data_IF_062182558684
#
_entry.id   IF_062182558684
#
_cell.length_a   1.000
_cell.length_b   1.000
_cell.length_c   1.000
_cell.angle_alpha   90.00
_cell.angle_beta   90.00
_cell.angle_gamma   90.00
#
_symmetry.space_group_name_H-M   'P 1'
#
loop_
_entity.id
_entity.type
_entity.pdbx_description
1 polymer ?
#
# COMPACT_ATOMS: atom_id res chain seq x y z
N UNK A 1 21.13 9.41 -14.81
CA UNK A 1 20.12 10.01 -14.91
C UNK A 1 19.55 8.89 -15.68
N UNK A 2 20.29 7.77 -16.27
CA UNK A 2 20.29 6.81 -17.37
C UNK A 2 19.87 5.39 -16.30
N UNK A 3 19.94 5.25 -15.40
CA UNK A 3 19.62 3.91 -14.80
C UNK A 3 17.92 4.10 -14.43
N UNK A 4 17.47 4.97 -14.00
CA UNK A 4 16.16 5.25 -13.81
C UNK A 4 14.72 5.03 -14.89
N UNK A 5 15.36 5.74 -15.91
CA UNK A 5 14.18 5.58 -17.05
C UNK A 5 14.57 3.94 -18.03
N UNK A 6 15.93 3.06 -17.84
CA UNK A 6 16.08 1.63 -17.79
C UNK A 6 14.64 0.66 -16.57
N UNK A 7 15.14 1.05 -15.61
CA UNK A 7 13.62 0.70 -14.78
C UNK A 7 12.10 0.69 -15.26
N UNK A 8 12.21 2.05 -15.47
CA UNK A 8 10.78 2.09 -15.92
C UNK A 8 10.42 1.19 -17.30
N UNK A 9 11.44 1.50 -18.11
CA UNK A 9 11.11 0.65 -19.55
C UNK A 9 11.23 -0.80 -18.88
N UNK A 10 11.27 -1.31 -18.48
CA UNK A 10 11.62 -3.00 -17.78
C UNK A 10 10.59 -2.94 -17.29
N UNK A 11 9.87 -2.39 -16.62
CA UNK A 11 8.58 -2.09 -16.42
C UNK A 11 7.18 -2.85 -17.13
N UNK A 12 7.64 -1.70 -18.02
CA UNK A 12 6.55 -2.05 -19.08
C UNK A 12 6.69 -2.92 -19.91
N UNK A 13 7.95 -3.89 -20.25
CA UNK A 13 8.35 -5.16 -20.86
C UNK A 13 7.61 -6.18 -19.82
N UNK A 14 8.09 -6.57 -18.64
CA UNK A 14 7.45 -7.46 -17.72
C UNK A 14 5.55 -7.32 -17.38
N UNK A 15 4.89 -6.64 -17.97
CA UNK A 15 3.85 -6.26 -18.42
C UNK A 15 3.53 -7.52 -19.45
N UNK A 16 4.59 -7.63 -20.55
CA UNK A 16 4.18 -8.21 -21.70
C UNK A 16 4.05 -9.46 -21.65
N UNK A 17 4.52 -10.60 -20.40
CA UNK A 17 5.60 -11.71 -20.68
C UNK A 17 4.72 -13.20 -20.05
N UNK A 18 3.83 -12.79 -19.17
CA UNK A 18 2.95 -13.50 -18.66
C UNK A 18 1.92 -14.32 -19.31
N UNK A 19 2.50 -14.66 -20.56
CA UNK A 19 1.27 -15.14 -20.81
C UNK A 19 2.37 -16.91 -22.13
N UNK A 20 3.24 -18.01 -21.43
CA UNK A 20 3.02 -18.95 -22.02
C UNK A 20 3.79 -20.11 -21.46
N UNK A 21 3.22 -20.96 -20.86
CA UNK A 21 3.86 -22.59 -20.82
C UNK A 21 4.46 -22.95 -19.84
N UNK A 22 3.68 -24.27 -19.51
CA UNK A 22 3.73 -25.49 -18.45
C UNK A 22 4.75 -26.41 -18.30
N UNK A 23 4.89 -26.94 -17.09
CA UNK A 23 5.75 -28.39 -16.87
C UNK A 23 7.15 -27.78 -16.47
N UNK A 24 7.25 -28.44 -15.51
CA UNK A 24 8.11 -29.60 -14.53
C UNK A 24 9.78 -29.57 -14.45
N UNK A 25 10.42 -29.58 -13.91
CA UNK A 25 11.88 -30.33 -13.30
C UNK A 25 12.35 -30.26 -12.30
N UNK A 26 12.59 -31.48 -11.91
CA UNK A 26 13.37 -31.91 -10.76
C UNK A 26 14.60 -30.95 -9.51
N UNK A 27 13.86 -31.19 -8.44
CA UNK A 27 15.26 -30.61 -7.59
C UNK A 27 16.28 -31.89 -7.22
N UNK A 28 17.55 -31.03 -7.24
CA UNK A 28 19.17 -32.33 -7.19
C UNK A 28 19.30 -31.12 -5.73
N UNK A 29 20.04 -32.09 -4.89
CA UNK A 29 20.32 -31.44 -3.71
C UNK A 29 22.07 -32.00 -3.42
N UNK A 30 22.62 -31.44 -2.58
CA UNK A 30 24.20 -31.91 -2.15
C UNK A 30 25.83 -31.00 -3.04
N UNK A 31 26.39 -30.50 -1.86
CA UNK A 31 27.17 -31.02 -1.61
C UNK A 31 28.08 -29.23 -0.62
N UNK A 32 28.15 -29.13 0.79
CA UNK A 32 29.28 -29.46 1.63
C UNK A 32 30.32 -28.30 1.01
N UNK A 33 30.99 -27.87 1.81
CA UNK A 33 31.48 -27.89 3.45
C UNK A 33 32.48 -26.75 3.76
N UNK A 34 32.12 -26.16 5.27
CA UNK A 34 33.61 -25.95 5.67
C UNK A 34 33.95 -25.05 6.19
N UNK A 35 34.33 -23.98 7.24
CA UNK A 35 35.18 -23.43 8.38
C UNK A 35 36.29 -22.42 7.30
N UNK A 36 36.57 -21.81 7.92
CA UNK A 36 37.80 -21.57 9.23
C UNK A 36 37.67 -19.93 9.83
N UNK A 37 36.97 -19.78 10.82
CA UNK A 37 37.65 -18.78 12.34
C UNK A 37 39.29 -18.08 11.62
N UNK A 38 39.53 -16.89 11.97
CA UNK A 38 40.47 -16.50 12.68
C UNK A 38 39.99 -15.20 13.47
N UNK A 39 40.56 -15.43 14.76
CA UNK A 39 40.04 -14.69 15.60
C UNK A 39 41.36 -13.68 16.02
N UNK A 40 41.49 -12.45 17.19
CA UNK A 40 41.94 -11.54 18.02
C UNK A 40 42.75 -10.85 17.41
N UNK A 41 42.54 -9.14 18.33
CA UNK A 41 42.60 -8.81 19.24
C UNK A 41 43.86 -8.08 18.98
N UNK A 42 44.42 -7.33 19.86
CA UNK A 42 43.71 -6.12 21.02
C UNK A 42 44.53 -4.78 20.60
N UNK A 43 43.95 -3.44 21.30
CA UNK A 43 44.75 -2.70 22.17
C UNK A 43 43.90 -1.74 22.78
N UNK A 44 43.57 -1.40 24.43
CA UNK A 44 43.04 -0.27 24.86
C UNK A 44 44.76 1.04 24.85
N UNK A 45 43.83 2.26 24.68
CA UNK A 45 43.77 3.04 26.47
C UNK A 45 43.77 4.56 26.04
N UNK A 46 43.33 4.84 27.41
CA UNK A 46 43.04 6.12 27.94
C UNK A 46 43.25 7.53 27.09
N UNK A 47 42.17 8.48 27.46
CA UNK A 47 42.41 9.48 28.52
C UNK A 47 41.65 11.01 28.06
N UNK A 48 40.25 10.71 29.19
CA UNK A 48 40.28 11.91 29.84
C UNK A 48 39.85 13.66 29.21
N UNK A 49 38.40 13.78 29.87
CA UNK A 49 37.83 14.74 29.99
C UNK A 49 37.83 16.11 29.36
N UNK A 50 36.18 16.46 29.02
CA UNK A 50 35.52 17.94 29.20
C UNK A 50 36.44 18.90 28.55
N UNK A 51 35.05 19.63 27.81
CA UNK A 51 34.77 20.88 27.29
C UNK A 51 33.89 20.74 26.44
N UNK A 52 32.62 21.60 27.26
CA UNK A 52 31.46 22.07 26.47
C UNK A 52 31.86 23.14 24.88
N UNK A 53 31.47 22.59 24.17
CA UNK A 53 31.15 23.76 22.70
C UNK A 53 29.73 23.27 22.51
N UNK A 54 29.21 24.37 22.55
CA UNK A 54 27.71 24.94 21.65
C UNK A 54 27.83 25.03 19.79
N UNK A 55 27.86 23.44 19.59
CA UNK A 55 27.60 23.39 18.13
C UNK A 55 26.13 23.90 17.43
N UNK A 56 25.53 24.63 17.11
CA UNK A 56 24.24 25.09 16.66
C UNK A 56 24.37 24.01 15.24
N UNK A 57 23.49 23.03 15.22
CA UNK A 57 23.38 21.83 14.33
C UNK A 57 22.96 23.24 12.87
N UNK A 58 23.85 23.01 11.79
CA UNK A 58 23.24 23.75 10.64
C UNK A 58 22.39 23.09 9.83
N UNK A 59 20.81 23.61 10.05
CA UNK A 59 19.92 22.65 9.46
C UNK A 59 20.04 22.80 7.99
N UNK A 60 20.16 21.50 6.99
CA UNK A 60 20.83 21.11 5.61
C UNK A 60 19.56 22.24 4.98
N UNK A 61 19.90 22.68 3.44
CA UNK A 61 18.83 23.20 2.97
C UNK A 61 18.03 22.08 2.47
N UNK A 62 16.28 22.54 3.12
CA UNK A 62 15.27 21.60 2.91
C UNK A 62 15.24 21.12 1.37
N UNK A 63 15.57 19.64 1.06
CA UNK A 63 15.84 18.73 -0.15
C UNK A 63 14.19 18.82 -1.03
N UNK A 64 14.48 19.23 -1.94
CA UNK A 64 13.08 19.53 -2.48
C UNK A 64 12.54 18.19 -2.16
N UNK A 65 10.78 18.23 -1.44
CA UNK A 65 10.20 16.96 -0.80
C UNK A 65 9.64 16.47 -2.18
N UNK A 66 9.67 16.85 -2.51
CA UNK A 66 9.25 16.06 -4.30
C UNK A 66 10.31 15.21 -5.23
N UNK A 67 11.53 15.42 -4.71
CA UNK A 67 12.68 14.61 -5.63
C UNK A 67 12.79 13.39 -5.08
N UNK A 68 12.63 13.30 -6.70
CA UNK A 68 12.87 11.22 -6.38
C UNK A 68 11.63 10.94 -7.05
N UNK A 69 10.55 11.69 -6.85
CA UNK A 69 9.33 11.06 -7.18
C UNK A 69 9.10 11.22 -8.93
N UNK A 70 8.43 9.79 -9.38
CA UNK A 70 8.29 9.61 -11.00
C UNK A 70 6.65 9.30 -11.40
N UNK A 71 6.35 10.15 -12.24
CA UNK A 71 4.94 9.76 -12.99
C UNK A 71 4.79 8.45 -13.22
N UNK A 72 4.22 7.23 -13.20
CA UNK A 72 4.34 6.35 -13.96
C UNK A 72 3.54 5.79 -14.82
N UNK A 73 2.76 7.17 -15.26
CA UNK A 73 1.60 6.86 -16.87
C UNK A 73 1.41 8.45 -17.03
N UNK A 74 1.49 8.44 -18.40
CA UNK A 74 1.34 9.99 -18.85
C UNK A 74 -0.31 10.25 -18.85
N UNK A 75 -1.11 9.53 -18.28
CA UNK A 75 -2.37 9.52 -18.60
C UNK A 75 -2.64 9.25 -17.24
N UNK A 76 -2.60 8.80 -16.53
CA UNK A 76 -2.78 8.15 -15.39
C UNK A 76 -2.32 9.14 -14.52
N UNK A 77 -3.09 9.81 -12.86
CA UNK A 77 -2.68 10.69 -11.53
C UNK A 77 -1.28 9.52 -10.66
N UNK A 78 -0.49 9.31 -11.16
CA UNK A 78 0.16 8.22 -10.34
C UNK A 78 1.58 8.40 -10.83
N UNK A 79 2.06 7.73 -9.24
CA UNK A 79 3.74 8.67 -9.51
C UNK A 79 4.21 7.85 -8.50
N UNK A 80 5.54 7.22 -8.39
CA UNK A 80 6.13 6.23 -7.53
C UNK A 80 7.20 7.04 -6.95
N UNK A 81 7.90 6.83 -5.68
CA UNK A 81 9.12 7.13 -5.54
C UNK A 81 10.03 6.25 -4.90
N UNK A 82 10.66 5.41 -5.78
CA UNK A 82 11.23 3.66 -5.97
C UNK A 82 12.20 4.22 -4.43
N UNK A 83 13.24 5.40 -3.68
CA UNK A 83 13.63 5.42 -2.79
C UNK A 83 13.09 5.20 -1.73
N UNK A 84 11.78 6.03 -0.87
CA UNK A 84 11.16 5.93 -0.23
C UNK A 84 9.84 4.70 -0.06
N UNK A 85 10.17 3.75 -1.47
CA UNK A 85 8.81 2.96 -1.76
C UNK A 85 6.95 3.84 -1.72
N UNK A 86 7.05 4.67 -2.24
CA UNK A 86 5.86 5.42 -2.08
C UNK A 86 5.07 5.63 -3.68
N UNK A 87 3.54 5.17 -3.29
CA UNK A 87 3.11 5.04 -4.67
C UNK A 87 1.96 6.73 -4.53
N UNK A 88 1.95 7.37 -4.70
CA UNK A 88 1.55 8.56 -5.03
C UNK A 88 -0.03 8.47 -5.69
N UNK A 89 -1.03 8.22 -5.45
CA UNK A 89 -2.41 8.52 -6.76
C UNK A 89 -2.95 9.72 -5.94
N UNK A 90 -3.49 10.33 -6.89
CA UNK A 90 -4.75 11.54 -6.29
C UNK A 90 -6.45 10.98 -7.31
N UNK A 91 -7.05 11.70 -6.15
CA UNK A 91 -8.22 10.66 -6.19
C UNK A 91 -9.31 12.32 -5.38
N UNK A 92 -10.45 11.83 -4.69
CA UNK A 92 -11.31 12.25 -4.34
C UNK A 92 -12.18 11.89 -3.18
N UNK A 93 -12.43 12.44 -2.13
CA UNK A 93 -13.93 11.84 -1.27
C UNK A 93 -14.93 12.03 -2.01
N UNK A 94 -15.50 10.42 -2.20
CA UNK A 94 -16.98 10.28 -3.05
C UNK A 94 -17.96 9.92 -2.07
N UNK A 95 -17.86 9.46 -0.83
CA UNK A 95 -18.66 8.76 0.52
C UNK A 95 -18.00 9.40 1.63
N UNK A 96 -19.23 10.18 2.39
CA UNK A 96 -19.10 10.05 4.05
C UNK A 96 -19.57 9.29 4.72
N UNK A 97 -20.69 8.68 4.58
CA UNK A 97 -21.98 7.97 5.13
C UNK A 97 -21.97 6.91 4.70
N UNK A 98 -22.31 5.54 5.49
CA UNK A 98 -22.95 4.32 5.15
C UNK A 98 -22.16 3.26 4.85
N UNK A 99 -22.56 1.89 4.50
CA UNK A 99 -21.51 1.09 4.89
C UNK A 99 -20.68 0.63 3.59
N UNK A 100 -19.60 0.20 4.12
CA UNK A 100 -18.69 -0.23 3.11
C UNK A 100 -18.14 -1.57 2.93
N UNK A 101 -17.79 -1.49 1.26
CA UNK A 101 -17.48 -2.75 1.17
C UNK A 101 -15.75 -2.51 0.79
N UNK A 102 -15.34 -0.85 0.10
CA UNK A 102 -14.26 -0.74 -0.03
C UNK A 102 -14.04 0.73 0.87
N UNK A 103 -12.39 0.98 0.65
CA UNK A 103 -11.87 2.35 1.30
C UNK A 103 -11.94 3.24 0.03
N UNK A 104 -11.40 2.68 -1.32
CA UNK A 104 -10.83 3.26 -2.44
C UNK A 104 -11.61 2.45 -3.42
N UNK A 105 -11.70 3.00 -4.71
CA UNK A 105 -12.09 2.24 -6.33
C UNK A 105 -11.21 3.27 -7.41
N UNK A 106 -11.19 2.74 -8.61
CA UNK A 106 -10.88 3.46 -9.61
C UNK A 106 -12.14 4.33 -9.90
N UNK A 107 -11.75 5.78 -10.12
CA UNK A 107 -12.90 6.43 -10.88
C UNK A 107 -13.77 5.53 -11.78
N UNK A 108 -15.16 6.71 -11.23
CA UNK A 108 -16.60 6.38 -12.39
C UNK A 108 -16.93 4.30 -11.81
N UNK A 109 -16.57 4.06 -10.96
CA UNK A 109 -16.87 2.47 -10.25
C UNK A 109 -17.53 2.57 -9.42
N UNK A 110 -17.50 1.46 -8.16
CA UNK A 110 -18.22 1.51 -7.08
C UNK A 110 -18.69 2.71 -6.14
N UNK A 111 -18.70 3.87 -6.33
CA UNK A 111 -18.21 4.98 -5.86
C UNK A 111 -19.33 5.26 -4.42
N UNK A 112 -20.62 4.65 -4.70
CA UNK A 112 -21.44 4.33 -3.74
C UNK A 112 -20.98 3.35 -2.18
N UNK A 113 -20.07 2.81 -2.55
CA UNK A 113 -20.24 2.04 -1.47
C UNK A 113 -18.29 2.24 -0.91
N UNK A 114 -18.00 3.47 -1.29
CA UNK A 114 -16.25 3.50 -1.26
C UNK A 114 -16.05 5.27 -0.69
N UNK A 115 -14.75 5.40 0.15
CA UNK A 115 -14.90 6.53 0.60
C UNK A 115 -13.95 7.51 -0.51
N UNK A 116 -13.11 6.68 -0.98
CA UNK A 116 -12.47 7.30 -2.15
C UNK A 116 -12.56 6.90 -3.31
N UNK A 117 -12.59 7.76 -4.15
CA UNK A 117 -12.66 7.53 -5.94
C UNK A 117 -11.10 8.00 -6.42
N UNK A 118 -10.31 7.00 -6.63
CA UNK A 118 -9.46 7.41 -7.37
C UNK A 118 -9.06 7.47 -8.84
N UNK A 119 -8.26 8.38 -10.04
CA UNK A 119 -7.96 9.06 -10.49
C UNK A 119 -6.92 8.04 -11.60
N UNK A 120 -6.69 6.57 -11.22
CA UNK A 120 -6.07 5.54 -12.07
C UNK A 120 -7.08 4.14 -11.61
N UNK A 121 -6.55 3.61 -12.63
CA UNK A 121 -7.22 2.88 -12.82
C UNK A 121 -6.17 1.21 -11.74
N UNK A 122 -7.09 0.12 -10.91
CA UNK A 122 -6.30 -0.63 -10.15
C UNK A 122 -5.12 -0.76 -10.96
N UNK A 123 -5.28 -1.57 -12.05
CA UNK A 123 -3.58 -2.19 -12.79
C UNK A 123 -2.42 -1.58 -12.64
N UNK A 124 -2.65 -0.08 -12.53
CA UNK A 124 -1.87 0.75 -12.90
C UNK A 124 -1.01 0.96 -11.23
N UNK A 125 -1.48 0.52 -10.23
CA UNK A 125 -1.96 0.66 -8.82
C UNK A 125 -0.92 -0.68 -8.39
N UNK A 126 -1.50 -2.01 -9.16
CA UNK A 126 -0.77 -3.00 -9.08
C UNK A 126 0.19 -3.38 -9.96
N UNK A 127 0.95 -2.38 -10.31
CA UNK A 127 2.35 -2.66 -11.51
C UNK A 127 2.97 -1.53 -10.63
N UNK A 128 2.82 -0.59 -10.07
CA UNK A 128 3.48 0.21 -8.98
C UNK A 128 3.56 -0.39 -7.74
N UNK A 129 2.73 -1.25 -7.38
CA UNK A 129 3.12 -2.26 -5.67
C UNK A 129 4.35 -3.36 -6.62
N UNK A 130 4.20 -3.98 -7.32
CA UNK A 130 5.26 -4.74 -7.95
C UNK A 130 6.49 -4.11 -8.08
N UNK A 131 6.52 -2.95 -8.94
CA UNK A 131 7.43 -2.10 -8.92
C UNK A 131 8.33 -1.34 -7.96
N UNK A 132 7.44 -1.66 -6.78
CA UNK A 132 7.99 -0.65 -5.14
C UNK A 132 8.58 -2.18 -4.68
N UNK A 133 8.47 -3.58 -4.83
CA UNK A 133 9.13 -4.70 -3.95
C UNK A 133 7.61 -5.28 -3.49
N UNK A 134 6.61 -4.86 -3.45
CA UNK A 134 5.53 -5.86 -2.69
C UNK A 134 5.34 -7.14 -3.66
N UNK A 135 4.87 -8.11 -2.81
CA UNK A 135 4.72 -9.19 -3.26
C UNK A 135 3.21 -9.82 -2.78
N UNK A 136 2.58 -9.77 -4.09
CA UNK A 136 1.22 -10.44 -4.59
C UNK A 136 0.99 -11.86 -3.77
N UNK A 137 0.05 -11.72 -2.79
CA UNK A 137 -0.42 -13.20 -2.27
C UNK A 137 -1.24 -13.65 -3.25
N UNK A 138 -2.21 -13.91 -2.44
CA UNK A 138 -3.85 -14.12 -2.78
C UNK A 138 -5.15 -13.33 -2.32
N UNK A 139 -5.79 -13.35 -3.26
CA UNK A 139 -7.50 -12.77 -2.14
C UNK A 139 -7.68 -13.60 -1.54
N UNK A 140 -9.20 -13.78 -0.55
CA UNK A 140 -9.59 -14.25 0.16
C UNK A 140 -10.09 -15.30 -0.62
N UNK A 141 -10.31 -16.90 -0.25
CA UNK A 141 -10.75 -17.85 -0.42
C UNK A 141 -12.07 -18.18 0.51
N UNK A 142 -13.60 -18.11 0.04
CA UNK A 142 -13.95 -18.53 0.84
C UNK A 142 -14.27 -20.08 0.81
N UNK A 143 -13.99 -21.06 -0.07
CA UNK A 143 -14.80 -22.26 -0.41
C UNK A 143 -13.50 -22.97 -1.19
N UNK A 144 -13.06 -24.08 -0.67
CA UNK A 144 -13.89 -25.53 0.62
C UNK A 144 -13.85 -24.82 1.79
N UNK A 145 -12.77 -24.35 2.16
CA UNK A 145 -12.30 -23.58 3.28
C UNK A 145 -11.52 -22.48 3.41
N UNK A 146 -12.74 -21.34 4.26
CA UNK A 146 -11.64 -19.94 4.29
C UNK A 146 -10.65 -19.97 4.57
N UNK A 147 -9.97 -19.12 3.72
CA UNK A 147 -8.36 -18.51 3.30
C UNK A 147 -8.40 -16.91 3.69
N UNK A 148 -7.94 -16.84 4.49
CA UNK A 148 -7.67 -14.99 4.30
C UNK A 148 -6.97 -14.74 3.38
N UNK A 149 -7.46 -13.14 2.70
CA UNK A 149 -6.11 -12.36 1.77
C UNK A 149 -4.72 -12.85 2.21
N UNK A 150 -3.72 -12.77 1.83
CA UNK A 150 -2.32 -12.96 1.51
C UNK A 150 -1.89 -12.38 1.16
N UNK A 151 -0.41 -11.56 1.22
CA UNK A 151 0.38 -10.68 0.50
C UNK A 151 1.30 -9.90 1.56
N UNK A 152 1.88 -9.37 0.61
CA UNK A 152 2.90 -7.52 1.33
C UNK A 152 1.81 -6.85 2.47
N UNK A 153 2.35 -6.30 3.18
CA UNK A 153 1.84 -5.22 3.73
C UNK A 153 1.66 -3.97 3.31
N UNK A 154 0.29 -3.31 2.85
CA UNK A 154 0.32 -2.17 2.42
C UNK A 154 -0.82 -1.51 3.31
N UNK A 155 0.62 0.06 3.90
CA UNK A 155 -0.17 0.93 4.74
C UNK A 155 -0.32 1.95 3.60
N UNK A 156 -1.66 2.43 4.11
CA UNK A 156 -2.43 3.59 3.21
C UNK A 156 -2.72 4.88 4.29
N UNK A 157 -2.14 5.81 3.53
CA UNK A 157 -2.48 7.62 4.20
C UNK A 157 -3.39 8.36 3.07
N UNK A 158 -4.04 9.31 3.44
CA UNK A 158 -4.72 10.13 2.49
C UNK A 158 -3.98 11.09 3.33
N UNK A 159 -3.44 12.04 2.26
CA UNK A 159 -3.54 13.28 2.42
C UNK A 159 -4.31 14.55 1.88
N UNK A 160 -4.80 15.46 2.16
CA UNK A 160 -5.86 16.85 2.06
C UNK A 160 -5.41 17.71 2.30
N UNK A 161 -6.07 19.43 1.36
CA UNK A 161 -5.88 20.68 2.35
C UNK A 161 -7.05 20.55 3.07
N UNK A 162 -7.42 21.38 4.11
CA UNK A 162 -8.55 21.61 5.06
C UNK A 162 -8.61 23.06 4.26
N UNK A 163 -9.79 23.14 5.14
CA UNK A 163 -10.68 24.73 4.60
C UNK A 163 -9.89 25.75 4.90
N UNK A 164 -8.74 25.72 5.84
CA UNK A 164 -7.45 27.07 5.65
C UNK A 164 -6.58 27.10 4.79
N UNK A 165 -6.68 25.56 4.21
CA UNK A 165 -5.48 25.14 3.16
C UNK A 165 -4.38 24.46 3.42
N UNK A 166 -4.13 23.70 4.89
CA UNK A 166 -3.28 23.14 5.51
C UNK A 166 -2.71 21.74 5.23
N UNK A 167 -2.22 21.36 5.28
CA UNK A 167 -1.72 19.82 4.71
C UNK A 167 -2.26 19.06 5.90
N UNK A 168 -3.58 18.38 5.72
CA UNK A 168 -4.08 16.68 6.89
C UNK A 168 -3.76 15.44 6.59
N UNK A 169 -3.15 14.89 7.35
CA UNK A 169 -2.57 13.24 6.82
C UNK A 169 -3.44 12.52 7.76
N UNK A 170 -4.28 11.64 7.38
CA UNK A 170 -4.55 10.09 8.06
C UNK A 170 -3.99 9.14 7.76
N UNK A 171 -3.91 7.85 8.62
CA UNK A 171 -3.97 6.60 7.76
C UNK A 171 -5.85 6.21 7.57
N UNK A 172 -5.91 6.01 6.19
CA UNK A 172 -7.19 5.39 5.56
C UNK A 172 -8.28 4.89 6.60
N UNK A 173 -7.51 3.90 7.85
CA UNK A 173 -8.24 3.29 8.29
C UNK A 173 -9.15 4.47 9.83
N UNK A 174 -8.64 5.56 9.76
CA UNK A 174 -9.12 6.71 10.57
C UNK A 174 -10.73 6.96 10.01
N UNK A 175 -9.99 6.94 8.48
CA UNK A 175 -11.66 7.16 7.12
C UNK A 175 -13.03 6.02 8.34
N UNK A 176 -12.90 4.80 8.66
CA UNK A 176 -13.77 3.75 8.79
C UNK A 176 -13.67 3.20 10.48
N UNK A 177 -14.70 2.66 10.53
CA UNK A 177 -15.26 2.24 12.33
C UNK A 177 -15.82 0.93 12.23
N UNK A 178 -15.80 0.00 12.93
CA UNK A 178 -16.59 -0.91 13.20
C UNK A 178 -18.02 -0.73 13.39
N UNK A 179 -18.79 -0.85 12.70
CA UNK A 179 -20.44 -0.70 13.09
C UNK A 179 -20.90 -0.56 13.84
N UNK A 180 -20.51 -1.89 15.10
CA UNK A 180 -20.47 -2.04 16.48
C UNK A 180 -19.80 -1.95 17.18
N UNK A 181 -18.48 -1.96 17.30
CA UNK A 181 -17.73 -1.64 18.36
C UNK A 181 -17.88 0.31 18.24
N UNK A 182 -17.66 0.64 17.35
CA UNK A 182 -17.65 2.39 17.09
C UNK A 182 -16.06 2.25 17.06
N UNK A 183 -15.08 1.62 16.80
CA UNK A 183 -13.71 1.66 16.74
C UNK A 183 -13.62 1.79 15.51
N UNK A 184 -12.42 2.60 15.37
CA UNK A 184 -11.78 2.85 13.58
C UNK A 184 -10.94 1.30 13.29
N UNK A 185 -11.06 1.16 12.09
CA UNK A 185 -10.04 0.06 12.06
C UNK A 185 -8.34 -0.18 11.93
N UNK A 186 -8.48 -1.59 12.66
CA UNK A 186 -7.01 -1.86 13.23
C UNK A 186 -6.11 -2.18 12.69
N UNK A 187 -6.30 -2.78 11.01
CA UNK A 187 -5.90 -3.32 10.22
C UNK A 187 -5.39 -3.05 9.32
N UNK A 188 -4.11 -3.26 8.52
CA UNK A 188 -3.66 -2.54 7.33
C UNK A 188 -3.75 -3.71 6.13
N UNK A 189 -4.24 -3.68 5.16
CA UNK A 189 -4.36 -4.10 3.93
C UNK A 189 -3.11 -5.22 3.98
N UNK A 190 -3.64 -6.24 2.96
CA UNK A 190 -2.45 -7.25 2.70
C UNK A 190 -2.70 -6.69 0.76
N UNK A 191 -1.62 -7.10 -0.02
CA UNK A 191 -1.64 -7.65 -1.17
C UNK A 191 -2.08 -8.47 -1.69
N UNK A 192 -3.41 -8.81 -2.25
CA UNK A 192 -4.20 -10.17 -2.96
C UNK A 192 -3.22 -10.47 -4.36
N UNK A 193 -3.32 -9.20 -4.88
CA UNK A 193 -2.84 -9.00 -6.48
C UNK A 193 -4.14 -9.30 -7.10
N UNK A 194 -5.00 -9.39 -6.97
CA UNK A 194 -6.28 -10.18 -7.32
C UNK A 194 -6.26 -10.89 -8.99
N UNK A 195 -6.84 -10.99 -10.27
CA UNK A 195 -7.16 -11.85 -11.45
C UNK A 195 -7.61 -11.25 -12.32
N UNK A 196 -7.88 -11.95 -13.75
CA UNK A 196 -8.04 -11.37 -14.99
C UNK A 196 -9.09 -12.45 -15.04
N UNK A 197 -10.03 -11.81 -16.17
CA UNK A 197 -10.87 -12.68 -17.12
C UNK A 197 -10.98 -12.17 -18.45
N UNK A 198 -11.95 -12.64 -19.57
CA UNK A 198 -11.81 -12.55 -20.98
C UNK A 198 -13.62 -11.75 -20.50
N UNK A 199 -13.43 -10.60 -21.31
CA UNK A 199 -14.66 -9.34 -21.87
C UNK A 199 -15.46 -10.37 -23.18
N UNK A 200 -16.56 -10.25 -23.30
CA UNK A 200 -17.55 -10.40 -24.15
C UNK A 200 -16.61 -10.36 -26.08
N UNK A 201 -15.28 -9.20 -25.93
CA UNK A 201 -14.71 -9.03 -27.21
C UNK A 201 -13.08 -10.40 -26.96
N UNK A 202 -13.21 -11.18 -26.33
CA UNK A 202 -12.22 -11.88 -25.67
C UNK A 202 -10.75 -10.88 -25.16
N UNK A 203 -10.82 -9.91 -24.64
CA UNK A 203 -10.52 -9.21 -23.95
C UNK A 203 -9.51 -9.19 -22.89
N UNK A 204 -8.48 -9.50 -22.28
CA UNK A 204 -8.18 -9.57 -21.03
C UNK A 204 -9.01 -8.60 -20.05
N UNK A 205 -9.16 -8.88 -19.47
CA UNK A 205 -9.47 -7.46 -18.34
C UNK A 205 -8.85 -7.62 -17.09
N UNK A 206 -8.87 -6.81 -16.14
CA UNK A 206 -8.31 -7.55 -14.73
C UNK A 206 -9.58 -6.85 -13.86
N UNK A 207 -9.57 -7.92 -13.01
CA UNK A 207 -10.67 -7.69 -12.08
C UNK A 207 -11.23 -6.70 -11.23
N UNK A 208 -10.01 -6.00 -10.70
CA UNK A 208 -10.16 -4.97 -10.04
C UNK A 208 -10.21 -3.37 -10.21
N UNK A 209 -10.42 -3.73 -11.82
CA UNK A 209 -10.46 -2.64 -12.10
C UNK A 209 -11.74 -2.09 -12.36
N UNK A 210 -12.47 -3.37 -12.10
CA UNK A 210 -13.97 -2.99 -11.61
C UNK A 210 -14.53 -2.19 -10.52
N UNK A 211 -13.75 -2.20 -8.98
CA UNK A 211 -13.93 -1.36 -7.97
C UNK A 211 -13.17 -2.31 -6.62
N UNK A 212 -13.25 -3.59 -6.80
CA UNK A 212 -12.38 -4.13 -5.92
C UNK A 212 -10.60 -4.08 -5.61
N UNK A 213 -10.37 -2.77 -5.96
CA UNK A 213 -9.12 -2.22 -5.27
C UNK A 213 -8.51 -2.37 -4.03
N UNK A 214 -9.39 -1.23 -2.82
CA UNK A 214 -8.89 -1.60 -1.76
C UNK A 214 -10.17 -1.93 -0.92
N UNK A 215 -10.31 -3.79 -0.53
CA UNK A 215 -11.73 -4.04 0.12
C UNK A 215 -11.61 -3.56 1.67
N UNK A 216 -12.36 -3.78 2.23
CA UNK A 216 -12.68 -4.10 3.31
C UNK A 216 -13.64 -5.32 4.34
N UNK A 217 -14.69 -5.43 3.11
CA UNK A 217 -15.19 -6.87 3.26
C UNK A 217 -15.17 -7.95 2.64
N UNK A 218 -13.82 -8.35 2.26
CA UNK A 218 -13.43 -9.76 1.74
C UNK A 218 -14.18 -9.53 0.08
N UNK A 219 -13.07 -9.97 -0.71
CA UNK A 219 -13.19 -10.52 -1.80
C UNK A 219 -12.44 -11.20 -2.85
N UNK A 220 -12.91 -11.73 -4.03
CA UNK A 220 -12.23 -13.35 -3.84
C UNK A 220 -11.57 -13.04 -5.24
N UNK A 221 -11.64 -11.52 -5.63
CA UNK A 221 -11.10 -10.79 -6.88
C UNK A 221 -10.53 -9.18 -6.44
N UNK A 222 -10.34 -9.08 -4.91
CA UNK A 222 -9.91 -7.71 -4.68
C UNK A 222 -7.99 -7.93 -5.10
N UNK A 223 -7.88 -6.54 -5.21
CA UNK A 223 -5.99 -6.19 -4.95
C UNK A 223 -5.26 -6.07 -3.66
N UNK A 224 -6.22 -5.21 -2.62
CA UNK A 224 -5.72 -5.33 -1.95
C UNK A 224 -6.96 -5.66 -0.88
N UNK A 225 -7.11 -6.23 0.29
CA UNK A 225 -7.93 -6.86 1.09
C UNK A 225 -7.46 -6.54 2.13
N UNK A 226 -8.27 -7.22 3.30
CA UNK A 226 -8.07 -7.35 4.84
C UNK A 226 -7.71 -8.45 4.91
N UNK A 227 -6.50 -9.02 5.79
CA UNK A 227 -5.88 -10.39 6.48
C UNK A 227 -6.65 -10.58 7.16
N UNK A 228 -7.84 -10.69 7.55
CA UNK A 228 -9.10 -11.38 8.61
C UNK A 228 -10.12 -11.60 7.78
N UNK A 229 -11.22 -12.50 8.46
CA UNK A 229 -12.43 -12.55 8.19
C UNK A 229 -13.58 -11.54 8.42
N UNK A 230 -14.28 -10.65 7.09
CA UNK A 230 -15.49 -10.16 7.50
C UNK A 230 -16.14 -11.17 8.39
N UNK A 231 -16.81 -10.86 9.56
CA UNK A 231 -17.77 -11.43 10.50
C UNK A 231 -19.12 -11.82 9.31
N UNK A 232 -18.84 -13.02 9.59
CA UNK A 232 -20.60 -13.24 8.81
C UNK A 232 -21.35 -13.52 9.69
N UNK A 233 -21.36 -13.21 10.76
CA UNK A 233 -22.79 -13.32 11.30
C UNK A 233 -23.71 -12.11 11.64
N UNK A 234 -24.03 -11.60 10.80
CA UNK A 234 -24.66 -10.73 10.39
C UNK A 234 -24.80 -10.04 8.90
N UNK A 235 -25.87 -10.20 8.17
CA UNK A 235 -26.03 -9.44 6.83
C UNK A 235 -25.22 -8.39 6.65
N UNK A 236 -24.92 -7.66 7.36
CA UNK A 236 -24.53 -6.10 7.24
C UNK A 236 -23.00 -6.38 7.06
N UNK A 237 -22.47 -4.97 6.30
CA UNK A 237 -20.93 -4.66 6.82
C UNK A 237 -20.51 -4.72 7.69
N UNK A 238 -19.14 -4.54 8.17
CA UNK A 238 -18.48 -4.62 9.79
C UNK A 238 -18.25 -3.16 9.54
N UNK A 239 -18.13 -2.36 8.16
CA UNK A 239 -17.14 -1.26 8.48
C UNK A 239 -17.99 -0.54 7.63
N UNK A 240 -18.42 1.19 8.49
CA UNK A 240 -18.62 2.27 8.08
C UNK A 240 -17.94 3.35 7.54
N UNK A 241 -18.53 4.26 6.90
CA UNK A 241 -17.78 5.69 6.85
C UNK A 241 -17.53 6.35 8.34
N UNK A 242 -16.83 6.99 8.82
CA UNK A 242 -16.29 8.04 9.98
C UNK A 242 -16.36 9.38 9.53
N UNK A 243 -17.29 9.85 9.51
CA UNK A 243 -18.04 10.87 8.73
C UNK A 243 -16.99 12.14 9.43
N UNK A 244 -17.09 12.23 10.85
CA UNK A 244 -16.33 13.03 11.35
C UNK A 244 -14.72 13.25 11.08
N UNK A 245 -14.29 12.54 10.63
CA UNK A 245 -12.76 12.35 10.42
C UNK A 245 -12.32 12.11 8.90
N UNK A 246 -13.63 12.16 7.64
CA UNK A 246 -13.48 12.41 6.00
C UNK A 246 -14.06 13.57 5.93
N UNK A 247 -13.29 14.21 5.41
CA UNK A 247 -13.15 15.69 4.61
C UNK A 247 -14.33 16.17 3.91
N UNK A 248 -15.40 17.28 3.84
CA UNK A 248 -15.94 17.36 2.64
C UNK A 248 -16.24 16.07 1.49
N UNK A 249 -17.45 15.23 1.21
CA UNK A 249 -17.50 15.58 -0.03
C UNK A 249 -16.48 16.24 -1.76
N UNK A 250 -16.35 15.62 -2.59
CA UNK A 250 -15.35 16.29 -3.58
C UNK A 250 -14.06 16.38 -3.07
N UNK A 251 -13.61 16.31 -1.60
CA UNK A 251 -12.79 17.08 -1.49
C UNK A 251 -11.21 16.33 -2.36
N UNK A 252 -10.28 17.48 -2.82
CA UNK A 252 -9.23 16.42 -4.11
C UNK A 252 -8.60 15.78 -2.11
N UNK A 253 -8.04 14.66 -2.82
CA UNK A 253 -7.00 13.80 -1.98
C UNK A 253 -6.05 13.26 -2.75
N UNK A 254 -4.62 12.90 -1.77
CA UNK A 254 -3.98 12.12 -2.27
C UNK A 254 -3.74 10.76 -1.31
N UNK A 255 -3.76 9.72 -2.04
CA UNK A 255 -3.76 8.62 -1.31
C UNK A 255 -1.99 8.14 -1.83
N UNK A 256 -1.62 7.71 -0.46
CA UNK A 256 -0.30 7.09 -0.65
C UNK A 256 -0.14 6.06 0.20
N UNK A 257 0.36 4.63 -0.98
CA UNK A 257 0.59 3.22 -0.23
C UNK A 257 2.08 3.06 -0.39
N UNK A 258 2.45 2.43 0.34
CA UNK A 258 3.17 1.89 1.02
C UNK A 258 3.51 0.70 1.37
N UNK A 259 4.31 -0.19 0.96
CA UNK A 259 4.62 -1.63 0.85
C UNK A 259 5.11 -1.74 2.30
N UNK A 260 4.95 -2.55 3.00
CA UNK A 260 6.19 -3.21 4.40
C UNK A 260 6.71 -4.17 3.94
N UNK A 261 8.21 -4.25 3.93
CA UNK A 261 9.04 -5.35 3.67
C UNK A 261 8.47 -6.73 3.94
N UNK A 262 8.73 -7.49 3.46
CA UNK A 262 7.89 -9.21 3.41
C UNK A 262 7.17 -9.55 3.42
N UNK A 263 6.17 -10.47 3.62
CA UNK A 263 5.02 -11.02 3.41
C UNK A 263 4.08 -11.63 4.64
N UNK A 264 3.32 -11.31 4.78
CA UNK A 264 1.74 -11.94 5.82
C UNK A 264 1.56 -13.90 4.82
N UNK A 265 1.83 -14.70 5.28
CA UNK A 265 2.08 -16.19 4.92
C UNK A 265 1.04 -16.89 5.84
N UNK A 266 0.64 -16.64 6.43
CA UNK A 266 -0.42 -17.31 7.94
C UNK A 266 -0.80 -16.01 8.61
N UNK A 267 -2.33 -16.04 8.64
CA UNK A 267 -3.23 -15.64 9.41
C UNK A 267 -3.82 -15.96 10.19
N UNK A 268 -2.92 -16.46 10.95
CA UNK A 268 -4.05 -16.28 12.80
C UNK A 268 -3.77 -14.87 12.79
N UNK A 269 -4.95 -14.51 13.46
CA UNK A 269 -5.25 -13.12 13.58
C UNK A 269 -4.45 -12.78 14.99
N UNK A 270 -3.56 -13.21 15.82
CA UNK A 270 -2.43 -12.84 17.03
C UNK A 270 -1.47 -12.51 16.04
N UNK A 271 -0.87 -12.60 14.46
CA UNK A 271 0.13 -12.28 14.17
C UNK A 271 0.04 -11.50 12.93
N UNK A 272 -1.36 -11.27 12.89
CA UNK A 272 -2.20 -10.17 11.66
C UNK A 272 -1.28 -8.26 11.87
N UNK A 273 -0.27 -8.16 11.34
CA UNK A 273 0.20 -6.68 11.16
C UNK A 273 -0.70 -5.51 11.88
N UNK A 274 -0.62 -4.60 12.58
CA UNK A 274 -1.60 -3.36 13.14
C UNK A 274 -0.92 -2.25 12.11
N UNK A 275 -2.13 -1.50 11.75
CA UNK A 275 -1.44 -0.36 11.58
C UNK A 275 -0.44 0.25 12.25
N UNK A 276 -0.03 1.05 11.53
CA UNK A 276 0.89 2.11 12.45
C UNK A 276 0.95 3.28 13.14
N UNK A 277 1.34 3.61 14.20
CA UNK A 277 1.24 4.49 15.13
C UNK A 277 0.74 5.99 14.42
N UNK A 278 0.33 6.84 14.59
CA UNK A 278 -0.38 8.58 14.30
C UNK A 278 1.05 8.93 14.18
N UNK A 279 1.80 8.91 15.39
CA UNK A 279 2.91 9.43 15.14
C UNK A 279 4.58 8.56 14.51
N UNK A 280 4.21 7.66 13.50
CA UNK A 280 5.00 6.93 13.26
C UNK A 280 5.96 7.71 12.16
N UNK A 281 7.19 7.58 11.82
CA UNK A 281 8.32 8.78 11.46
C UNK A 281 7.30 9.20 10.07
N UNK A 282 7.09 7.79 9.25
CA UNK A 282 6.63 7.95 8.20
C UNK A 282 5.86 8.95 7.64
N UNK A 283 4.66 9.37 8.58
CA UNK A 283 3.76 10.68 8.83
C UNK A 283 4.38 11.81 8.71
N UNK A 284 5.07 11.89 9.32
CA UNK A 284 6.12 12.80 9.33
C UNK A 284 6.97 13.54 7.86
N UNK A 285 7.15 12.37 7.33
CA UNK A 285 8.11 12.24 5.69
C UNK A 285 6.86 13.03 5.06
N UNK A 286 5.47 12.24 4.94
CA UNK A 286 4.23 12.42 3.96
C UNK A 286 4.12 13.66 4.24
N UNK A 287 3.83 14.52 5.50
CA UNK A 287 3.61 15.87 5.74
C UNK A 287 4.41 16.97 4.99
N UNK A 288 5.71 16.31 4.54
CA UNK A 288 6.76 17.37 3.45
C UNK A 288 6.47 17.42 1.83
N UNK A 289 5.14 16.08 1.68
CA UNK A 289 5.05 15.84 -0.22
C UNK A 289 3.91 17.03 -0.18
N UNK A 290 4.70 17.59 -1.31
CA UNK A 290 3.95 18.94 -1.64
C UNK A 290 3.79 18.86 -2.76
N UNK A 291 3.24 17.98 -4.10
CA UNK A 291 2.64 18.18 -5.39
C UNK A 291 1.45 18.80 -5.38
N UNK A 292 1.62 19.71 -6.75
CA UNK A 292 0.25 20.26 -6.71
C UNK A 292 -0.62 19.71 -6.79
N UNK A 293 -1.77 20.26 -6.25
CA UNK A 293 -3.12 19.92 -6.31
C UNK A 293 -4.20 20.40 -7.24
#
# INVERSE_FOLDING_TARGET
>A
MTEIKKLACLLLLLGALVAADDKTVERSADTNTVKTQVQNADDASDAAADKASKTKSGEKPDEDPNKGLVKLSPKEKIWVHPGKKWIVVDGRVCLREGQLEMFAVPYETKTHEAVVSIDCHSRFVHAALLAMGAKAGTPVRFRPKYTPAHGSVVDIFVLWKDEDGKQQIAAAQEWMRDERKKKTLEYPWVFGGSGFFKDEADENRYYADGGEMVCVANFAVAMLDLPIESDKANTALLYVANTEKIPPMDTPIRMVLVPRKGVVTKADTKDVPKRLAKDAPIVKELAKLTLPW
#
